data_IF_420118872237
#
_entry.id   IF_420118872237
#
_cell.length_a   1.000
_cell.length_b   1.000
_cell.length_c   1.000
_cell.angle_alpha   90.00
_cell.angle_beta   90.00
_cell.angle_gamma   90.00
#
_symmetry.space_group_name_H-M   'P 1'
#
loop_
_entity.id
_entity.type
_entity.pdbx_description
1 polymer ?
#
# COMPACT_ATOMS: atom_id res chain seq x y z
N UNK A 1 -21.92 -0.05 5.60
CA UNK A 1 -20.64 0.27 5.41
C UNK A 1 -20.82 0.54 4.14
N UNK A 2 -19.73 0.87 3.66
CA UNK A 2 -18.86 0.66 2.15
C UNK A 2 -17.74 0.82 2.45
N UNK A 3 -16.53 -0.08 2.15
CA UNK A 3 -15.69 -0.27 2.44
C UNK A 3 -14.62 0.42 1.27
N UNK A 4 -15.22 0.41 0.30
CA UNK A 4 -14.69 1.18 -0.84
C UNK A 4 -14.96 2.68 -0.66
N UNK A 5 -15.78 2.95 -0.05
CA UNK A 5 -15.95 4.46 0.14
C UNK A 5 -15.25 4.81 1.59
N UNK A 6 -14.53 3.58 2.26
CA UNK A 6 -13.38 3.78 3.68
C UNK A 6 -14.31 3.78 4.55
N UNK A 7 -15.38 2.67 4.94
CA UNK A 7 -16.19 2.56 5.63
C UNK A 7 -16.79 3.67 6.88
N UNK A 8 -16.68 4.89 6.44
CA UNK A 8 -17.17 5.78 7.01
C UNK A 8 -18.21 6.24 8.34
N UNK A 9 -18.87 4.95 8.24
CA UNK A 9 -20.00 4.96 9.22
C UNK A 9 -19.44 3.59 10.30
N UNK A 10 -18.44 3.08 9.71
CA UNK A 10 -18.41 1.49 10.51
C UNK A 10 -18.10 1.96 12.47
N UNK A 11 -17.07 3.10 12.66
CA UNK A 11 -16.79 3.34 14.20
C UNK A 11 -17.99 4.01 14.62
N UNK A 12 -19.12 4.35 15.02
CA UNK A 12 -19.74 4.99 14.98
C UNK A 12 -21.33 3.71 15.18
N UNK A 13 -20.79 2.55 14.41
CA UNK A 13 -21.15 1.20 14.50
C UNK A 13 -20.66 0.51 15.71
N UNK A 14 -19.41 0.24 15.49
CA UNK A 14 -19.11 -0.05 16.50
C UNK A 14 -19.11 0.19 17.82
N UNK A 15 -18.88 1.51 17.78
CA UNK A 15 -19.17 2.34 19.55
C UNK A 15 -20.58 2.24 20.20
N UNK A 16 -21.73 2.14 19.02
CA UNK A 16 -22.84 2.11 19.41
C UNK A 16 -23.28 0.25 19.87
N UNK A 17 -22.34 -0.37 19.05
CA UNK A 17 -22.24 -1.84 19.92
C UNK A 17 -21.46 -2.19 20.52
N UNK A 18 -20.66 -1.95 21.50
CA UNK A 18 -19.64 -1.86 22.27
C UNK A 18 -20.40 -3.13 23.31
N UNK A 19 -21.15 -2.38 24.12
CA UNK A 19 -21.90 -3.14 25.25
C UNK A 19 -21.91 -4.45 24.38
N UNK A 20 -22.39 -4.69 23.45
CA UNK A 20 -22.66 -5.75 22.94
C UNK A 20 -21.31 -7.03 22.27
N UNK A 21 -20.33 -6.20 21.52
CA UNK A 21 -19.05 -6.68 21.34
C UNK A 21 -18.21 -7.69 22.48
N UNK A 22 -18.18 -6.96 23.84
CA UNK A 22 -17.19 -7.57 24.92
C UNK A 22 -16.00 -7.04 24.37
N UNK A 23 -15.52 -7.54 25.75
CA UNK A 23 -14.14 -8.05 25.06
C UNK A 23 -13.63 -8.88 24.04
N UNK A 24 -13.15 -8.24 22.84
CA UNK A 24 -12.76 -8.58 21.11
C UNK A 24 -11.63 -9.04 21.54
N UNK A 25 -11.32 -10.26 21.60
CA UNK A 25 -9.82 -10.82 21.56
C UNK A 25 -8.92 -11.06 20.44
N UNK A 26 -10.18 -11.33 19.57
CA UNK A 26 -9.60 -11.61 17.55
C UNK A 26 -10.70 -10.87 16.51
N UNK A 27 -10.24 -9.55 15.95
CA UNK A 27 -10.66 -9.26 14.89
C UNK A 27 -9.84 -9.79 13.40
N UNK A 28 -11.12 -10.18 12.54
CA UNK A 28 -10.69 -11.01 11.31
C UNK A 28 -11.19 -10.04 9.84
N UNK A 29 -10.22 -9.78 9.28
CA UNK A 29 -9.60 -8.71 8.03
C UNK A 29 -10.08 -9.62 6.65
N UNK A 30 -11.16 -10.05 6.33
CA UNK A 30 -10.65 -10.93 4.79
C UNK A 30 -10.54 -9.95 3.17
N UNK A 31 -9.91 -8.96 4.02
CA UNK A 31 -10.01 -7.86 2.29
C UNK A 31 -8.44 -7.57 2.21
N UNK A 32 -7.70 -8.48 2.26
CA UNK A 32 -6.04 -8.99 1.94
C UNK A 32 -5.78 -9.70 0.94
N UNK A 33 -4.50 -9.51 0.51
CA UNK A 33 -3.90 -10.76 -0.71
C UNK A 33 -3.44 -11.76 0.11
N UNK A 34 -2.77 -12.34 -0.97
CA UNK A 34 -2.20 -13.72 -0.74
C UNK A 34 -0.41 -13.79 -1.56
N UNK A 35 0.82 -13.86 -0.74
CA UNK A 35 2.18 -14.04 -1.76
C UNK A 35 1.72 -15.35 -2.65
N UNK A 36 1.27 -16.62 -2.35
CA UNK A 36 0.49 -17.53 -3.46
C UNK A 36 -0.61 -18.33 -3.09
N UNK A 37 -0.74 -19.56 -3.51
CA UNK A 37 -1.69 -20.24 -3.22
C UNK A 37 -1.58 -21.78 -2.38
N UNK A 38 -0.11 -21.36 -1.89
CA UNK A 38 0.34 -22.60 -1.18
C UNK A 38 0.23 -22.66 0.24
N UNK A 39 -0.22 -21.78 0.58
CA UNK A 39 0.10 -21.53 2.24
C UNK A 39 -0.74 -20.57 3.09
N UNK A 40 -1.30 -20.27 3.77
CA UNK A 40 -2.07 -19.64 4.70
C UNK A 40 -0.92 -18.29 4.74
N UNK A 41 -1.64 -16.83 4.42
CA UNK A 41 -0.52 -15.75 4.51
C UNK A 41 -1.52 -14.84 5.53
N UNK A 42 -0.70 -14.36 6.27
CA UNK A 42 -1.26 -13.23 7.17
C UNK A 42 -0.53 -11.85 6.96
N UNK A 43 -1.32 -11.09 6.64
CA UNK A 43 -0.67 -9.58 6.31
C UNK A 43 -0.29 -8.82 7.74
N UNK A 44 0.76 -8.48 7.57
CA UNK A 44 1.47 -7.69 9.11
C UNK A 44 1.94 -6.17 8.56
N UNK A 45 1.63 -5.70 7.68
CA UNK A 45 1.45 -4.49 7.76
C UNK A 45 0.82 -3.86 5.83
N UNK A 46 -0.08 -2.49 6.26
CA UNK A 46 -0.12 -2.01 5.24
C UNK A 46 0.04 -0.55 4.62
N UNK A 47 0.88 -0.38 4.03
CA UNK A 47 0.99 1.51 3.50
C UNK A 47 -0.13 1.93 3.37
N UNK A 48 0.50 3.35 4.36
CA UNK A 48 -0.37 4.45 4.12
C UNK A 48 -0.53 5.26 2.89
N UNK A 49 -1.40 6.36 2.64
CA UNK A 49 -1.45 6.92 1.43
C UNK A 49 -1.35 8.54 1.43
N UNK A 50 -1.03 9.27 0.76
CA UNK A 50 -1.61 10.90 0.87
C UNK A 50 -1.32 11.18 -0.48
N UNK A 51 -2.76 12.12 -1.57
CA UNK A 51 -3.02 12.24 -2.58
C UNK A 51 -3.72 13.48 -2.56
N UNK A 52 -3.40 14.24 -4.04
CA UNK A 52 -4.37 15.82 -4.02
C UNK A 52 -3.67 15.63 -5.49
N UNK A 53 -3.91 16.98 -6.13
CA UNK A 53 -4.12 17.45 -7.91
C UNK A 53 -2.84 18.58 -7.52
N UNK A 54 -1.85 17.89 -7.68
CA UNK A 54 -0.31 19.39 -8.39
C UNK A 54 -1.39 20.08 -9.67
N UNK A 55 -1.27 21.35 -9.73
CA UNK A 55 -1.52 22.41 -10.81
C UNK A 55 -0.52 23.34 -10.99
N UNK A 56 0.24 23.53 -11.74
CA UNK A 56 1.14 24.44 -12.68
C UNK A 56 0.52 25.83 -13.58
N UNK A 57 0.26 26.99 -13.29
CA UNK A 57 -0.43 27.86 -13.95
C UNK A 57 1.30 28.67 -14.33
N UNK A 58 0.81 29.52 -15.54
CA UNK A 58 1.88 30.21 -16.30
C UNK A 58 1.38 31.17 -16.96
N UNK A 59 0.58 30.95 -17.27
CA UNK A 59 -0.56 31.79 -18.49
C UNK A 59 -1.62 31.87 -18.36
N UNK A 60 -2.79 33.14 -18.25
CA UNK A 60 -4.03 32.28 -18.58
C UNK A 60 -4.67 32.30 -19.52
N UNK A 61 -4.12 32.38 -21.32
CA UNK A 61 -4.32 31.40 -21.76
C UNK A 61 -3.25 30.73 -22.83
N UNK A 62 -3.42 29.79 -23.72
CA UNK A 62 -2.86 29.47 -24.55
C UNK A 62 -2.03 30.36 -25.98
N UNK A 63 -1.08 30.07 -25.98
CA UNK A 63 -0.65 31.44 -26.68
C UNK A 63 0.68 30.24 -27.93
N UNK A 64 0.37 30.63 -29.38
CA UNK A 64 1.42 30.31 -30.26
C UNK A 64 2.84 30.33 -29.49
N UNK A 65 3.21 28.81 -30.05
CA UNK A 65 4.69 28.25 -29.40
C UNK A 65 5.48 29.26 -30.04
N UNK A 66 5.16 28.97 -31.64
CA UNK A 66 6.40 29.60 -31.89
C UNK A 66 6.61 31.42 -32.03
N UNK A 67 5.80 31.84 -31.54
CA UNK A 67 6.22 33.27 -30.84
C UNK A 67 6.69 33.56 -29.51
N UNK A 68 6.02 32.81 -28.62
CA UNK A 68 6.38 32.72 -27.32
C UNK A 68 7.44 31.55 -26.78
N UNK A 69 8.02 30.56 -27.68
CA UNK A 69 8.75 29.56 -27.00
C UNK A 69 10.40 29.83 -26.66
N UNK A 70 10.88 29.57 -25.61
CA UNK A 70 12.20 30.13 -25.26
C UNK A 70 11.86 31.60 -24.09
N UNK A 71 11.23 32.10 -24.32
CA UNK A 71 11.00 33.42 -23.47
C UNK A 71 9.67 33.01 -22.19
N UNK A 72 8.70 32.27 -22.79
CA UNK A 72 7.80 31.89 -21.41
C UNK A 72 8.15 30.41 -21.25
N UNK A 73 8.32 30.15 -19.46
CA UNK A 73 8.49 28.86 -19.57
C UNK A 73 7.48 28.09 -19.64
N UNK A 74 7.70 26.77 -20.30
CA UNK A 74 6.63 25.82 -20.14
C UNK A 74 5.91 25.68 -18.84
N UNK A 75 5.10 25.03 -18.63
CA UNK A 75 4.14 25.21 -17.24
C UNK A 75 4.41 23.20 -16.79
N UNK A 76 5.26 22.58 -18.10
CA UNK A 76 5.22 20.67 -17.71
C UNK A 76 7.17 21.19 -16.94
N UNK A 77 7.52 21.76 -17.85
CA UNK A 77 8.73 22.00 -17.43
C UNK A 77 9.17 22.93 -15.37
N UNK A 78 7.93 23.68 -15.69
CA UNK A 78 8.05 24.19 -14.50
C UNK A 78 7.04 23.07 -12.97
N UNK A 79 6.24 21.93 -13.96
CA UNK A 79 5.88 21.13 -12.68
C UNK A 79 6.81 19.66 -12.92
N UNK A 80 8.03 20.04 -13.41
CA UNK A 80 9.29 18.92 -13.53
C UNK A 80 10.08 18.97 -12.75
N UNK A 81 10.25 20.46 -12.51
CA UNK A 81 11.16 21.29 -11.27
C UNK A 81 10.62 21.18 -9.80
N UNK A 82 9.33 21.27 -9.72
CA UNK A 82 8.60 20.81 -8.74
C UNK A 82 8.60 19.59 -7.95
N UNK A 83 8.20 18.50 -9.01
CA UNK A 83 8.55 17.09 -8.86
C UNK A 83 10.01 16.71 -8.63
N UNK A 84 10.91 17.30 -8.77
CA UNK A 84 12.39 16.97 -8.72
C UNK A 84 12.60 17.56 -7.11
N UNK A 85 12.10 17.85 -6.37
CA UNK A 85 11.86 18.42 -4.77
C UNK A 85 11.42 17.24 -4.34
N UNK A 86 10.90 16.76 -5.14
CA UNK A 86 10.05 15.37 -4.14
C UNK A 86 10.53 14.03 -4.27
N UNK A 87 11.05 13.95 -5.21
CA UNK A 87 11.62 12.56 -5.85
C UNK A 87 12.78 13.03 -6.57
N UNK A 88 13.58 11.94 -6.65
CA UNK A 88 14.75 11.75 -7.35
C UNK A 88 14.68 11.22 -8.34
N UNK A 89 14.82 11.44 -9.40
CA UNK A 89 13.58 10.78 -11.09
C UNK A 89 14.62 9.62 -11.28
N UNK A 90 15.99 9.69 -11.22
CA UNK A 90 16.52 8.52 -12.07
C UNK A 90 16.41 7.73 -10.61
N UNK A 91 16.11 7.33 -9.64
CA UNK A 91 15.83 6.44 -8.87
C UNK A 91 14.88 6.23 -8.13
N UNK A 92 13.77 6.88 -8.33
CA UNK A 92 12.19 7.03 -7.70
C UNK A 92 12.55 6.88 -6.72
N UNK A 93 13.44 7.90 -5.45
CA UNK A 93 13.60 8.07 -4.22
C UNK A 93 12.80 9.26 -3.75
N UNK A 94 11.63 9.19 -3.12
CA UNK A 94 11.60 10.01 -2.50
C UNK A 94 12.56 10.96 -1.35
N UNK A 95 12.53 12.50 -1.47
CA UNK A 95 13.71 13.32 -0.90
C UNK A 95 13.37 12.94 0.39
N UNK A 96 12.02 13.64 0.74
CA UNK A 96 11.73 14.25 2.18
C UNK A 96 11.79 13.27 3.56
N UNK A 97 12.78 13.33 4.25
CA UNK A 97 12.76 12.13 5.57
C UNK A 97 11.77 11.78 6.05
N UNK A 98 11.22 12.84 6.43
CA UNK A 98 9.77 12.79 7.14
C UNK A 98 8.60 11.32 6.66
N UNK A 99 9.09 11.39 5.18
CA UNK A 99 8.79 10.07 4.19
C UNK A 99 8.95 8.56 4.25
N UNK A 100 9.77 8.91 5.15
CA UNK A 100 10.69 7.44 5.35
C UNK A 100 10.36 6.91 6.96
N UNK A 101 10.61 5.90 7.27
CA UNK A 101 10.78 5.28 8.25
C UNK A 101 11.26 4.00 8.64
N UNK A 102 11.85 4.00 9.94
CA UNK A 102 13.40 2.76 10.13
C UNK A 102 11.57 1.45 9.68
N UNK A 103 12.26 0.00 9.12
CA UNK A 103 11.77 -1.46 9.12
C UNK A 103 12.11 -1.81 10.38
N UNK A 104 11.04 -1.86 10.94
CA UNK A 104 10.92 -2.90 12.19
C UNK A 104 11.74 -4.33 11.50
N UNK A 105 12.38 -4.74 13.04
CA UNK A 105 13.39 -5.76 12.35
C UNK A 105 12.61 -7.16 12.37
N UNK A 106 11.76 -7.69 12.57
CA UNK A 106 10.91 -8.31 12.84
C UNK A 106 10.31 -8.72 11.36
N UNK A 107 9.62 -6.91 11.01
CA UNK A 107 8.77 -6.92 9.24
C UNK A 107 10.76 -7.42 8.05
N UNK A 108 11.51 -7.02 8.65
CA UNK A 108 12.79 -7.40 7.80
C UNK A 108 12.67 -8.83 7.53
N UNK A 109 12.64 -9.55 8.98
CA UNK A 109 12.60 -11.00 8.92
C UNK A 109 11.41 -11.26 8.32
N UNK A 110 10.82 -10.82 8.15
CA UNK A 110 9.27 -11.59 7.38
C UNK A 110 9.52 -11.38 5.98
N UNK A 111 10.13 -10.34 5.77
CA UNK A 111 10.21 -9.83 4.49
C UNK A 111 11.51 -11.09 3.70
N UNK A 112 12.39 -11.49 4.60
CA UNK A 112 13.40 -12.04 4.05
C UNK A 112 12.63 -13.53 3.93
N UNK A 113 12.28 -14.29 4.84
CA UNK A 113 11.20 -15.27 4.66
C UNK A 113 10.06 -15.32 3.49
N UNK A 114 9.46 -14.46 3.24
CA UNK A 114 8.66 -14.44 2.08
C UNK A 114 9.56 -14.40 0.99
N UNK A 115 10.55 -13.52 0.63
CA UNK A 115 11.36 -13.52 -0.08
C UNK A 115 11.91 -15.02 -0.29
N UNK A 116 12.14 -16.06 0.30
CA UNK A 116 13.01 -17.14 0.13
C UNK A 116 12.19 -17.77 -0.04
N UNK A 117 10.35 -17.66 0.22
CA UNK A 117 9.27 -18.47 -0.34
C UNK A 117 8.76 -18.01 -1.98
N UNK A 118 8.91 -16.56 -2.20
CA UNK A 118 8.19 -16.76 -3.53
C UNK A 118 9.07 -15.99 -4.65
N UNK A 119 10.74 -15.99 -4.10
CA UNK A 119 11.82 -15.79 -5.22
C UNK A 119 11.63 -14.28 -6.32
N UNK A 120 11.19 -14.80 -7.44
CA UNK A 120 11.49 -13.87 -8.49
C UNK A 120 10.34 -13.43 -8.81
N UNK A 121 9.19 -14.55 -8.71
CA UNK A 121 7.75 -14.05 -8.47
C UNK A 121 7.24 -12.33 -7.82
N UNK A 122 7.71 -12.40 -7.00
CA UNK A 122 7.94 -10.81 -6.05
C UNK A 122 7.65 -9.91 -7.23
N UNK A 123 8.79 -9.82 -8.69
CA UNK A 123 8.53 -9.00 -9.62
C UNK A 123 8.37 -9.49 -10.95
N UNK A 124 8.42 -11.04 -10.90
CA UNK A 124 7.99 -11.36 -12.43
C UNK A 124 6.96 -11.24 -12.89
N UNK A 125 5.79 -11.08 -11.69
CA UNK A 125 4.03 -11.34 -11.87
C UNK A 125 3.37 -10.37 -12.17
N UNK A 126 4.66 -9.68 -12.56
CA UNK A 126 3.92 -7.52 -13.24
C UNK A 126 3.47 -8.10 -14.69
N UNK A 127 2.73 -6.99 -15.43
CA UNK A 127 2.64 -7.41 -16.82
C UNK A 127 3.47 -6.72 -17.79
N UNK A 128 4.84 -6.70 -17.28
CA UNK A 128 5.88 -6.14 -17.82
C UNK A 128 5.64 -5.98 -19.57
N UNK A 129 5.91 -4.44 -19.80
CA UNK A 129 6.33 -4.45 -21.08
C UNK A 129 7.07 -4.93 -22.17
N UNK A 130 7.38 -5.56 -23.27
CA UNK A 130 8.11 -6.01 -23.85
C UNK A 130 8.02 -5.82 -25.50
N UNK A 131 9.27 -6.01 -26.15
CA UNK A 131 9.41 -5.81 -27.53
C UNK A 131 10.23 -7.02 -28.07
N UNK A 132 10.19 -7.51 -29.08
CA UNK A 132 10.96 -8.31 -29.48
C UNK A 132 12.39 -7.42 -30.72
N UNK A 133 13.17 -7.95 -30.67
CA UNK A 133 14.45 -7.05 -31.36
C UNK A 133 15.35 -8.31 -31.66
N UNK A 134 15.93 -8.66 -32.74
CA UNK A 134 16.55 -9.44 -33.59
C UNK A 134 16.50 -10.86 -32.90
N UNK A 135 15.25 -11.34 -33.12
CA UNK A 135 14.89 -12.97 -32.61
C UNK A 135 15.27 -12.70 -31.10
N UNK A 136 15.41 -11.60 -30.34
CA UNK A 136 15.04 -12.16 -28.85
C UNK A 136 14.03 -11.68 -28.52
N UNK A 137 12.58 -11.48 -27.19
CA UNK A 137 12.29 -10.87 -26.40
C UNK A 137 12.79 -10.13 -25.19
N UNK A 138 13.21 -8.82 -25.57
CA UNK A 138 13.10 -8.10 -23.87
C UNK A 138 12.05 -7.19 -23.16
N UNK A 139 11.90 -7.76 -22.01
CA UNK A 139 11.05 -7.03 -21.10
C UNK A 139 11.81 -5.75 -20.37
N UNK A 140 10.73 -5.16 -19.98
CA UNK A 140 10.74 -3.60 -19.44
C UNK A 140 11.96 -3.93 -18.12
N UNK A 141 12.67 -3.88 -17.42
CA UNK A 141 13.34 -4.16 -15.66
C UNK A 141 12.49 -3.42 -14.73
N UNK A 142 12.04 -4.35 -13.55
CA UNK A 142 11.99 -3.45 -12.34
C UNK A 142 13.35 -2.82 -11.71
N UNK A 143 12.78 -1.94 -11.07
CA UNK A 143 13.79 -1.18 -10.10
C UNK A 143 14.63 -1.55 -9.16
N UNK A 144 14.34 -3.08 -8.89
CA UNK A 144 15.28 -3.66 -8.66
C UNK A 144 14.84 -5.32 -8.73
N UNK A 145 15.89 -6.63 -8.88
CA UNK A 145 16.08 -7.52 -8.82
C UNK A 145 15.78 -8.28 -7.98
N UNK A 146 16.89 -7.86 -6.55
CA UNK A 146 16.71 -8.34 -5.56
C UNK A 146 15.27 -8.64 -4.56
N UNK A 147 14.30 -10.10 -4.58
CA UNK A 147 13.09 -10.19 -3.58
C UNK A 147 12.93 -9.61 -2.89
N UNK A 148 13.68 -9.21 -1.86
CA UNK A 148 13.91 -8.76 -0.37
C UNK A 148 13.90 -7.44 -0.57
N UNK A 149 14.27 -6.64 -1.26
CA UNK A 149 14.44 -5.32 -1.67
C UNK A 149 12.93 -4.66 -2.28
N UNK A 150 12.50 -5.63 -3.33
CA UNK A 150 11.55 -5.53 -3.95
C UNK A 150 10.15 -5.64 -3.06
N UNK A 151 10.14 -6.74 -2.15
CA UNK A 151 9.03 -6.75 -1.00
C UNK A 151 8.85 -5.04 -0.08
N UNK A 152 10.55 -4.43 0.15
CA UNK A 152 10.74 -3.54 1.09
C UNK A 152 9.79 -2.64 0.50
N UNK A 153 10.63 -2.02 -0.99
CA UNK A 153 10.37 -0.89 -1.76
C UNK A 153 8.66 -0.81 -1.50
N UNK A 154 8.10 -2.02 -2.07
CA UNK A 154 6.52 -2.07 -1.91
C UNK A 154 5.77 -2.27 -0.73
N UNK A 155 5.94 -2.28 0.21
CA UNK A 155 5.74 -2.18 1.57
C UNK A 155 5.76 -1.20 2.42
N UNK A 156 7.07 -1.03 2.68
CA UNK A 156 7.82 -0.02 3.93
C UNK A 156 8.66 1.25 3.23
N UNK A 157 8.69 1.47 1.86
CA UNK A 157 9.48 2.38 1.36
C UNK A 157 8.33 3.21 1.03
N UNK A 158 8.09 4.89 0.72
CA UNK A 158 7.40 5.49 -0.04
C UNK A 158 7.76 5.98 -1.67
N UNK A 159 6.73 5.73 -2.15
CA UNK A 159 6.49 6.07 -3.52
C UNK A 159 6.08 7.21 -4.50
N UNK A 160 6.10 7.78 -5.27
CA UNK A 160 5.25 8.42 -6.07
C UNK A 160 4.70 7.68 -7.48
N UNK A 161 3.20 8.05 -7.76
CA UNK A 161 2.74 7.82 -9.18
C UNK A 161 1.58 9.10 -9.55
N UNK A 162 2.03 9.40 -10.32
CA UNK A 162 0.69 10.67 -11.25
C UNK A 162 -0.06 9.28 -12.09
N UNK A 163 -1.33 9.61 -11.38
CA UNK A 163 -2.54 8.39 -11.53
C UNK A 163 -3.31 9.30 -12.46
N UNK A 164 -3.21 10.33 -12.66
CA UNK A 164 -3.78 11.26 -13.99
C UNK A 164 -2.97 12.95 -14.39
N UNK A 165 -3.75 13.15 -15.75
CA UNK A 165 -2.76 14.34 -16.29
C UNK A 165 -3.92 15.05 -16.61
N UNK A 166 -3.87 16.68 -17.05
CA UNK A 166 -4.81 17.37 -17.03
C UNK A 166 -3.66 18.63 -17.66
N UNK A 167 -4.31 19.50 -18.38
CA UNK A 167 -3.68 20.82 -19.40
C UNK A 167 -3.45 20.26 -20.73
N UNK A 168 -3.21 19.06 -21.61
CA UNK A 168 -2.88 18.44 -22.20
C UNK A 168 -3.98 18.40 -23.05
N UNK A 169 -4.39 18.48 -24.90
CA UNK A 169 -5.19 18.01 -25.50
C UNK A 169 -4.62 16.31 -25.98
N UNK A 170 -5.55 15.77 -26.52
CA UNK A 170 -4.66 14.40 -26.94
C UNK A 170 -4.44 14.33 -28.25
N UNK A 171 -3.25 13.07 -28.50
CA UNK A 171 -1.97 13.47 -29.38
C UNK A 171 -2.59 13.80 -31.35
N UNK A 172 -4.05 13.26 -30.73
CA UNK A 172 -4.79 13.70 -32.37
C UNK A 172 -4.68 15.84 -32.76
N UNK A 173 -5.67 16.42 -31.29
CA UNK A 173 -5.78 17.89 -31.34
C UNK A 173 -4.45 18.42 -31.00
N UNK A 174 -3.12 17.77 -30.99
CA UNK A 174 -2.35 18.64 -30.35
C UNK A 174 -1.57 19.46 -31.39
N UNK A 175 -1.56 20.83 -31.11
CA UNK A 175 -1.31 21.75 -32.20
C UNK A 175 0.33 22.78 -31.17
N UNK A 176 0.59 23.66 -32.36
CA UNK A 176 1.56 24.75 -31.72
C UNK A 176 1.53 25.68 -30.86
N UNK A 177 0.79 25.41 -29.34
CA UNK A 177 0.31 26.06 -28.35
C UNK A 177 1.13 25.77 -27.00
N UNK A 178 1.62 26.64 -26.37
CA UNK A 178 2.23 26.64 -25.36
C UNK A 178 1.00 26.61 -24.30
N UNK A 179 1.01 25.78 -23.29
CA UNK A 179 -0.28 25.40 -22.21
C UNK A 179 -0.43 26.01 -21.19
N UNK A 180 -1.55 26.90 -20.79
CA UNK A 180 -1.59 27.98 -19.55
C UNK A 180 -1.57 26.95 -18.65
N UNK A 181 -1.52 25.62 -18.83
CA UNK A 181 -1.17 24.79 -16.88
C UNK A 181 -1.13 23.49 -17.32
N UNK A 182 -0.40 23.16 -16.29
CA UNK A 182 -0.31 21.97 -16.26
C UNK A 182 -0.55 21.53 -14.60
N UNK A 183 -1.69 19.69 -14.74
CA UNK A 183 -1.99 19.56 -13.65
C UNK A 183 -2.01 18.16 -13.68
N UNK A 184 -1.30 17.72 -12.42
CA UNK A 184 -1.23 15.73 -11.88
C UNK A 184 -2.11 15.75 -10.78
N UNK A 185 -2.76 14.62 -11.04
CA UNK A 185 -3.22 13.78 -9.73
C UNK A 185 -1.80 13.00 -9.15
N UNK A 186 -1.70 13.27 -7.97
CA UNK A 186 -0.53 12.35 -7.37
C UNK A 186 -1.07 11.99 -6.40
N UNK A 187 -0.30 10.38 -6.31
CA UNK A 187 -0.83 8.95 -5.52
C UNK A 187 0.58 9.07 -4.85
N UNK A 188 0.98 9.09 -3.29
CA UNK A 188 2.21 8.39 -2.70
C UNK A 188 1.12 7.70 -1.86
N UNK A 189 2.45 6.54 -1.76
CA UNK A 189 2.29 5.37 -0.81
C UNK A 189 3.28 5.62 -0.03
N UNK A 190 2.98 5.92 1.41
CA UNK A 190 3.33 5.87 2.55
C UNK A 190 3.85 4.44 3.76
N UNK A 191 4.93 4.49 3.95
CA UNK A 191 5.44 3.33 4.78
C UNK A 191 4.46 3.67 6.19
N UNK A 192 3.88 2.07 6.78
CA UNK A 192 3.29 2.04 8.01
C UNK A 192 2.88 3.33 8.97
N UNK A 193 4.41 3.98 9.23
CA UNK A 193 4.66 4.32 10.22
C UNK A 193 4.71 6.13 10.37
N UNK A 194 4.52 6.15 9.02
CA UNK A 194 4.14 7.39 8.77
C UNK A 194 2.95 7.87 8.47
N UNK A 195 2.82 8.93 9.71
CA UNK A 195 1.56 10.16 9.20
C UNK A 195 1.15 10.65 8.47
N UNK A 196 -0.04 10.36 7.77
CA UNK A 196 -0.30 10.47 6.65
C UNK A 196 -0.84 12.12 6.74
N UNK A 197 -1.64 12.33 7.58
CA UNK A 197 -2.06 13.78 8.20
C UNK A 197 -0.97 14.40 7.85
N UNK A 198 0.40 14.15 8.62
CA UNK A 198 1.15 15.54 8.48
C UNK A 198 2.28 15.40 6.92
N UNK A 199 1.97 13.67 6.99
CA UNK A 199 2.85 14.29 5.47
C UNK A 199 2.14 14.94 4.11
N UNK A 200 0.69 14.87 4.03
CA UNK A 200 -0.33 15.66 3.59
C UNK A 200 0.73 17.54 3.31
N UNK A 201 0.63 17.76 4.92
CA UNK A 201 0.78 19.16 4.81
C UNK A 201 2.19 19.19 4.59
N UNK A 202 3.28 18.45 4.99
CA UNK A 202 4.22 18.74 4.43
C UNK A 202 4.57 18.83 2.85
N UNK A 203 3.70 17.93 2.38
CA UNK A 203 3.79 17.51 0.70
C UNK A 203 3.21 18.78 -0.01
N UNK A 204 2.01 19.30 0.74
CA UNK A 204 1.39 20.63 0.18
C UNK A 204 2.67 22.09 0.32
N UNK A 205 3.03 21.76 1.34
CA UNK A 205 4.05 23.20 1.95
C UNK A 205 5.22 23.28 0.34
N UNK A 206 5.78 21.74 0.59
CA UNK A 206 7.02 21.15 -0.22
C UNK A 206 7.07 21.58 -1.91
N UNK A 207 5.22 21.68 -2.28
CA UNK A 207 5.28 21.99 -3.70
C UNK A 207 4.60 23.09 -4.23
N UNK A 208 3.89 23.97 -2.84
CA UNK A 208 3.85 25.32 -3.37
C UNK A 208 4.95 26.20 -3.11
N UNK A 209 5.54 26.19 -1.70
CA UNK A 209 7.19 27.39 -1.83
C UNK A 209 7.75 27.37 -2.91
N UNK A 210 8.25 28.52 -2.97
CA UNK A 210 9.12 29.28 -3.81
C UNK A 210 9.04 28.32 -5.08
N UNK A 211 7.45 28.96 -5.91
CA UNK A 211 7.58 28.03 -7.06
C UNK A 211 8.52 29.22 -8.38
N UNK A 212 9.31 28.56 -9.29
CA UNK A 212 9.83 28.44 -10.21
C UNK A 212 9.24 29.54 -11.49
N UNK A 213 9.97 30.60 -11.56
CA UNK A 213 9.43 31.61 -12.42
C UNK A 213 8.38 32.25 -11.82
N UNK A 214 7.98 32.04 -10.35
CA UNK A 214 6.49 32.70 -9.98
C UNK A 214 4.81 32.21 -10.32
N UNK A 215 5.32 31.03 -10.88
CA UNK A 215 4.36 30.66 -11.16
C UNK A 215 3.32 30.24 -10.58
N UNK A 216 1.63 30.31 -10.39
CA UNK A 216 1.29 29.46 -9.61
C UNK A 216 0.72 28.45 -9.42
N UNK A 217 1.09 28.05 -8.22
CA UNK A 217 1.71 26.45 -7.50
C UNK A 217 0.25 26.17 -7.14
N UNK A 218 -0.62 25.18 -6.99
CA UNK A 218 -1.62 24.88 -5.82
C UNK A 218 -1.83 23.20 -5.70
N UNK A 219 -1.18 22.73 -4.49
CA UNK A 219 -1.74 21.41 -4.49
C UNK A 219 -3.34 21.54 -3.59
N UNK A 220 -4.35 20.75 -3.87
CA UNK A 220 -5.53 20.80 -3.79
C UNK A 220 -6.10 19.24 -3.60
N UNK A 221 -7.43 19.78 -3.37
CA UNK A 221 -8.02 18.22 -3.07
C UNK A 221 -7.39 17.50 -2.30
N UNK A 222 -7.01 17.32 -1.15
CA UNK A 222 -5.83 16.55 -0.59
C UNK A 222 -6.93 15.26 0.23
N UNK A 223 -6.48 14.32 0.17
CA UNK A 223 -6.36 13.22 1.20
C UNK A 223 -5.12 12.19 1.51
N UNK A 224 -5.42 11.76 2.85
CA UNK A 224 -4.31 10.89 3.37
C UNK A 224 -5.12 9.63 4.26
N UNK A 225 -4.47 9.08 4.25
CA UNK A 225 -4.96 7.67 5.21
C UNK A 225 -3.82 7.63 5.74
N UNK A 226 -3.25 6.89 7.03
CA UNK A 226 -1.95 6.68 7.95
C UNK A 226 -2.55 4.70 7.47
N UNK A 227 -0.77 4.53 7.08
CA UNK A 227 -0.76 2.99 7.02
C UNK A 227 -0.94 1.96 8.33
N UNK A 228 -0.54 1.06 8.43
CA UNK A 228 -1.24 0.28 9.76
C UNK A 228 0.02 -0.76 9.94
N UNK A 229 0.80 -0.91 11.38
CA UNK A 229 1.44 -2.48 11.71
C UNK A 229 0.45 -3.14 12.42
N UNK A 230 1.12 -4.16 12.04
CA UNK A 230 0.36 -5.19 12.87
C UNK A 230 0.48 -5.05 14.54
N UNK A 231 -0.06 -5.33 15.63
CA UNK A 231 0.72 -5.52 16.77
C UNK A 231 1.53 -6.99 16.67
N UNK A 232 1.96 -7.08 17.56
CA UNK A 232 2.92 -8.07 18.01
C UNK A 232 1.70 -9.91 17.83
N UNK A 233 2.29 -10.63 17.56
CA UNK A 233 1.13 -11.76 18.01
C UNK A 233 1.48 -12.51 18.73
N UNK A 234 0.12 -13.05 20.00
CA UNK A 234 0.58 -13.73 20.81
C UNK A 234 0.53 -14.97 20.59
N UNK A 235 1.79 -15.66 21.38
CA UNK A 235 2.03 -17.17 21.29
C UNK A 235 1.19 -17.98 20.66
N UNK A 236 -0.59 -17.79 21.44
CA UNK A 236 -1.79 -19.22 20.87
C UNK A 236 -1.96 -18.85 19.43
N UNK A 237 -2.01 -17.37 19.08
CA UNK A 237 -2.08 -16.70 17.88
C UNK A 237 -1.27 -17.66 16.81
N UNK A 238 0.06 -17.39 16.98
CA UNK A 238 0.92 -17.94 16.01
C UNK A 238 0.94 -19.27 16.18
N UNK A 239 0.59 -20.29 16.74
CA UNK A 239 0.66 -21.55 17.30
C UNK A 239 -0.79 -21.69 16.20
N UNK A 240 -1.68 -21.57 16.43
CA UNK A 240 -3.08 -20.91 15.69
C UNK A 240 -2.80 -20.74 13.87
N UNK A 241 -2.09 -20.19 13.92
CA UNK A 241 -2.16 -19.92 12.02
C UNK A 241 -1.05 -20.53 11.39
N UNK A 242 0.10 -21.23 12.62
CA UNK A 242 0.56 -22.10 11.73
C UNK A 242 0.04 -23.70 11.74
N UNK A 243 -0.79 -24.02 12.85
CA UNK A 243 -1.57 -25.10 13.12
C UNK A 243 -2.42 -25.59 11.98
N UNK A 244 -3.64 -24.32 11.54
CA UNK A 244 -4.53 -24.25 10.55
C UNK A 244 -3.60 -24.17 9.03
N UNK A 245 -2.76 -23.29 8.89
CA UNK A 245 -1.76 -23.50 7.70
C UNK A 245 -0.97 -25.18 7.42
N UNK A 246 -0.78 -25.90 8.45
CA UNK A 246 0.30 -27.19 8.30
C UNK A 246 -1.06 -27.83 7.98
N UNK A 247 -2.28 -27.78 8.54
CA UNK A 247 -3.39 -28.46 8.10
C UNK A 247 -3.97 -28.06 7.34
N UNK A 248 -4.40 -27.68 6.61
CA UNK A 248 -5.12 -27.04 4.94
C UNK A 248 -4.78 -26.94 3.83
N UNK A 249 -2.78 -26.30 4.25
CA UNK A 249 -2.23 -26.37 3.13
C UNK A 249 -0.96 -27.00 3.06
N UNK A 250 -0.68 -27.81 4.08
CA UNK A 250 0.65 -28.44 4.23
C UNK A 250 2.15 -27.94 4.48
N UNK A 251 1.79 -26.14 4.57
CA UNK A 251 3.20 -25.57 5.13
C UNK A 251 2.89 -24.07 6.31
N UNK A 252 4.00 -24.02 6.33
CA UNK A 252 4.16 -23.21 7.66
C UNK A 252 2.99 -21.85 7.12
N UNK A 253 2.72 -20.61 8.33
CA UNK A 253 1.74 -19.74 7.87
C UNK A 253 2.68 -18.20 7.10
N UNK A 254 2.97 -17.82 6.17
CA UNK A 254 3.40 -16.92 5.39
C UNK A 254 2.67 -15.45 5.89
N UNK A 255 3.85 -14.82 6.27
CA UNK A 255 3.43 -13.55 6.92
C UNK A 255 4.64 -12.39 6.16
N UNK A 256 3.11 -11.53 5.26
CA UNK A 256 3.56 -10.84 4.53
C UNK A 256 2.88 -8.93 4.62
N UNK A 257 3.86 -7.64 3.89
CA UNK A 257 3.21 -6.51 3.86
C UNK A 257 2.48 -6.40 2.76
N UNK A 258 1.52 -5.65 2.68
CA UNK A 258 0.93 -5.11 1.51
C UNK A 258 1.15 -3.90 1.00
N UNK A 259 1.07 -3.93 -0.22
CA UNK A 259 1.24 -2.15 -0.86
C UNK A 259 0.30 -1.05 -0.85
N UNK A 260 -0.99 -2.07 -0.56
CA UNK A 260 -2.43 -1.14 -0.49
C UNK A 260 -2.75 -0.55 0.90
N UNK A 261 -3.44 0.25 0.94
CA UNK A 261 -3.99 1.03 2.14
C UNK A 261 -5.79 0.35 2.39
N UNK A 262 -5.55 0.24 3.66
CA UNK A 262 -7.04 -0.43 4.25
C UNK A 262 -6.88 0.41 5.63
N UNK A 263 -7.65 1.86 5.60
CA UNK A 263 -7.93 2.76 6.79
C UNK A 263 -8.71 2.22 7.63
N UNK A 264 -9.28 1.33 7.43
CA UNK A 264 -10.29 0.30 8.12
C UNK A 264 -9.17 -0.31 9.15
N UNK A 265 -8.22 -1.03 9.15
CA UNK A 265 -7.27 -1.51 9.87
C UNK A 265 -7.01 -0.87 11.21
N UNK A 266 -6.52 0.08 11.12
CA UNK A 266 -5.64 0.79 12.40
C UNK A 266 -6.89 1.66 12.93
N UNK A 267 -8.18 1.85 12.29
CA UNK A 267 -9.46 2.45 13.04
C UNK A 267 -9.25 0.69 14.20
N UNK A 268 -9.28 -0.21 13.26
CA UNK A 268 -9.89 -1.33 14.27
C UNK A 268 -8.26 -1.67 15.34
N UNK A 269 -7.40 -1.45 15.24
CA UNK A 269 -6.33 -1.77 16.38
C UNK A 269 -6.13 -0.62 17.28
N UNK A 270 -6.95 0.85 17.03
CA UNK A 270 -6.52 1.63 17.89
C UNK A 270 -8.27 1.10 18.85
N UNK A 271 -9.02 0.90 18.12
CA UNK A 271 -10.59 0.47 18.78
C UNK A 271 -10.33 -0.62 19.45
N UNK A 272 -9.60 -1.32 19.59
CA UNK A 272 -9.26 -2.88 19.93
C UNK A 272 -7.94 -3.11 20.61
N UNK A 273 -7.03 -2.14 21.14
CA UNK A 273 -5.61 -2.86 21.01
C UNK A 273 -4.95 -3.99 21.95
N UNK A 274 -5.66 -4.43 22.77
CA UNK A 274 -5.60 -6.05 23.18
C UNK A 274 -6.06 -7.04 22.02
N UNK A 275 -6.85 -6.91 20.86
CA UNK A 275 -7.18 -7.88 19.83
C UNK A 275 -6.02 -8.52 19.30
N UNK A 276 -5.87 -9.63 18.85
CA UNK A 276 -5.19 -9.83 17.85
C UNK A 276 -5.68 -10.07 16.17
N UNK A 277 -4.82 -9.57 15.25
CA UNK A 277 -5.58 -8.88 14.31
C UNK A 277 -5.19 -10.02 12.93
N UNK A 278 -6.33 -11.14 12.41
CA UNK A 278 -6.13 -11.36 11.35
C UNK A 278 -6.34 -11.55 10.53
N UNK A 279 -5.43 -10.52 9.55
CA UNK A 279 -5.87 -9.96 8.38
C UNK A 279 -5.09 -10.60 6.96
N UNK A 280 -5.91 -11.14 6.57
CA UNK A 280 -5.74 -12.19 5.21
C UNK A 280 -6.93 -12.16 3.85
N UNK A 281 -6.49 -12.82 3.01
CA UNK A 281 -8.00 -12.33 1.88
C UNK A 281 -7.55 -14.01 0.60
N UNK A 282 -8.09 -13.50 -0.30
CA UNK A 282 -8.18 -14.22 -1.58
C UNK A 282 -7.47 -13.77 -2.77
N UNK A 283 -6.81 -12.72 -2.85
CA UNK A 283 -6.49 -11.84 -3.90
C UNK A 283 -4.32 -12.43 -4.15
N UNK A 284 -4.56 -13.45 -4.93
CA UNK A 284 -3.03 -14.29 -4.59
C UNK A 284 -2.65 -13.73 -6.11
N UNK A 285 -1.67 -14.78 -6.62
CA UNK A 285 -1.29 -14.23 -7.99
C UNK A 285 -1.92 -14.60 -8.80
N UNK A 286 -2.21 -13.56 -10.08
CA UNK A 286 -2.87 -13.40 -11.16
C UNK A 286 -4.36 -12.78 -10.89
N UNK A 287 -4.79 -12.45 -9.68
CA UNK A 287 -6.56 -12.40 -9.21
C UNK A 287 -6.86 -11.05 -10.26
N UNK A 288 -6.35 -10.28 -10.20
CA UNK A 288 -5.84 -8.65 -10.90
C UNK A 288 -6.93 -8.43 -10.78
N UNK A 289 -7.25 -8.08 -8.92
CA UNK A 289 -7.73 -6.86 -8.01
C UNK A 289 -8.66 -5.49 -9.26
N UNK A 290 -9.65 -5.28 -8.81
CA UNK A 290 -10.19 -4.09 -9.59
C UNK A 290 -9.60 -4.07 -10.86
N UNK A 291 -9.61 -4.89 -11.60
CA UNK A 291 -9.25 -4.88 -13.44
C UNK A 291 -9.86 -6.00 -13.91
N UNK A 292 -9.44 -6.07 -15.43
CA UNK A 292 -10.68 -7.52 -15.93
C UNK A 292 -10.16 -8.19 -16.10
N UNK A 293 -11.14 -9.40 -16.00
CA UNK A 293 -10.61 -10.87 -15.90
C UNK A 293 -10.63 -11.18 -14.71
N UNK A 294 -11.23 -10.02 -13.21
CA UNK A 294 -10.56 -10.73 -11.81
C UNK A 294 -11.61 -11.89 -11.64
N UNK A 295 -10.29 -12.85 -11.06
CA UNK A 295 -11.40 -14.41 -10.41
C UNK A 295 -11.19 -14.42 -9.51
N UNK A 296 -11.27 -15.86 -8.56
CA UNK A 296 -11.49 -15.97 -7.30
C UNK A 296 -10.86 -17.68 -7.19
N UNK A 297 -9.60 -17.59 -6.61
CA UNK A 297 -9.41 -19.49 -6.68
C UNK A 297 -9.86 -19.65 -5.64
N UNK A 298 -11.09 -20.81 -6.49
CA UNK A 298 -12.11 -21.46 -4.88
C UNK A 298 -11.28 -22.86 -4.07
N UNK A 299 -10.33 -22.88 -4.43
CA UNK A 299 -9.84 -23.98 -3.82
C UNK A 299 -9.09 -23.16 -2.68
N UNK A 300 -8.41 -21.81 -2.81
CA UNK A 300 -7.77 -21.51 -1.87
C UNK A 300 -8.80 -20.66 -0.85
N UNK A 301 -9.80 -20.26 -0.96
CA UNK A 301 -10.72 -19.56 -0.57
C UNK A 301 -11.33 -20.55 0.41
N UNK A 302 -11.57 -21.58 -0.17
CA UNK A 302 -12.04 -23.13 0.76
C UNK A 302 -10.73 -23.29 1.90
N UNK A 303 -9.71 -22.90 1.95
CA UNK A 303 -8.72 -23.75 2.67
C UNK A 303 -8.79 -22.56 3.34
N UNK A 304 -8.63 -21.22 3.04
CA UNK A 304 -8.50 -19.87 4.23
C UNK A 304 -10.41 -19.75 4.70
N UNK A 305 -11.19 -20.48 4.54
CA UNK A 305 -12.29 -20.48 5.11
C UNK A 305 -12.16 -21.33 6.24
N UNK A 306 -11.45 -22.83 6.50
CA UNK A 306 -11.37 -23.57 7.23
C UNK A 306 -10.15 -23.00 8.33
N UNK A 307 -8.93 -22.55 8.03
CA UNK A 307 -8.12 -21.87 7.97
C UNK A 307 -8.59 -20.63 9.06
N UNK A 308 -9.84 -19.77 8.88
CA UNK A 308 -10.29 -18.86 10.01
C UNK A 308 -11.19 -19.79 10.78
N UNK A 309 -12.12 -20.75 10.69
CA UNK A 309 -12.73 -21.74 11.78
C UNK A 309 -11.80 -22.03 12.68
N UNK A 310 -10.52 -22.29 12.00
CA UNK A 310 -9.36 -23.61 12.87
C UNK A 310 -9.06 -22.25 14.16
N UNK A 311 -8.35 -21.17 13.57
CA UNK A 311 -8.25 -20.14 14.67
C UNK A 311 -8.88 -19.48 15.30
N UNK A 312 -10.70 -19.17 14.95
CA UNK A 312 -11.26 -18.95 16.08
C UNK A 312 -12.27 -20.26 16.79
N UNK A 313 -11.31 -21.42 16.55
CA UNK A 313 -11.84 -22.89 17.71
C UNK A 313 -10.54 -22.85 18.45
N UNK A 314 -9.39 -22.08 18.40
CA UNK A 314 -7.89 -22.06 19.16
C UNK A 314 -8.05 -20.69 19.80
N UNK A 315 -8.89 -19.62 19.26
CA UNK A 315 -8.99 -18.51 20.52
C UNK A 315 -9.94 -19.03 21.76
N UNK A 316 -11.10 -19.53 21.48
CA UNK A 316 -12.14 -20.15 22.39
C UNK A 316 -11.31 -21.14 23.44
N UNK A 317 -10.40 -21.93 22.77
CA UNK A 317 -9.88 -22.79 23.87
C UNK A 317 -8.49 -22.15 24.60
N UNK A 318 -7.90 -20.89 23.76
CA UNK A 318 -7.11 -20.03 24.46
C UNK A 318 -7.54 -19.76 25.95
N UNK A 319 -8.96 -18.87 25.58
CA UNK A 319 -9.83 -18.19 26.50
C UNK A 319 -10.12 -18.73 27.35
N UNK A 320 -10.82 -20.51 27.31
CA UNK A 320 -11.15 -21.04 28.41
C UNK A 320 -10.06 -21.75 29.46
N UNK A 321 -8.72 -21.74 28.48
CA UNK A 321 -7.00 -22.16 29.53
C UNK A 321 -7.33 -21.43 30.95
N UNK A 322 -7.30 -21.94 31.98
CA UNK A 322 -7.22 -21.17 33.47
C UNK A 322 -5.81 -20.56 33.16
N UNK A 323 -6.09 -18.78 33.29
CA UNK A 323 -5.05 -17.71 33.69
C UNK A 323 -4.33 -18.39 35.28
N UNK A 324 -3.01 -18.88 35.03
CA UNK A 324 -2.71 -19.27 36.03
C UNK A 324 -1.79 -20.38 36.20
N UNK A 325 -0.92 -21.05 35.51
CA UNK A 325 -0.18 -21.77 35.90
C UNK A 325 1.54 -21.35 35.43
N UNK A 326 2.40 -20.37 36.35
CA UNK A 326 3.53 -20.50 36.08
C UNK A 326 3.79 -21.13 36.05
N UNK A 327 5.42 -21.43 34.98
CA UNK A 327 6.01 -22.58 35.01
C UNK A 327 6.53 -23.41 36.32
N UNK A 328 6.57 -24.33 36.94
CA UNK A 328 6.78 -24.75 38.27
C UNK A 328 8.50 -24.97 37.69
N UNK A 329 9.40 -24.33 38.85
CA UNK A 329 10.40 -24.21 38.57
C UNK A 329 10.88 -25.94 38.42
N UNK A 330 11.63 -26.25 38.20
CA UNK A 330 12.50 -27.59 38.09
C UNK A 330 13.26 -27.33 39.19
N UNK A 331 13.56 -28.64 39.71
CA UNK A 331 14.15 -28.59 40.89
C UNK A 331 15.94 -28.83 40.48
#
# INVERSE_FOLDING_TARGET
TCEESGSRDLMPYIDALRPRLGDVGLVICLDSGAGNYDQLWLTTSLRGMASGTLKVEILTEGIHSGDASGLVPSSFRIMRQVLDRLEDSKTGRLLPQSFHCQVPADRLAQAQATAAILGEEVYRRFPWAHYDCGGSTTFALPTTTDPVQALLKRTWEPTLSVTGAEGFPTLQDAGNVLRPYTAFKLSLRLPPLVDAAQAVQELKALLEDNAPYQAKVTFESLSGATGWNAPATTPWFERALNEASQAHFGAPCGYIGQGGTIPLMNMLSEGFPTAQMMVCGVLGPKSNAHGPNEFLHVPYAKRLTASVAHVMAAMAQAQAAPQGAAPAAAP
#
